data_IF_441922816129
#
_entry.id   IF_441922816129
#
_cell.length_a   1.000
_cell.length_b   1.000
_cell.length_c   1.000
_cell.angle_alpha   90.00
_cell.angle_beta   90.00
_cell.angle_gamma   90.00
#
_symmetry.space_group_name_H-M   'P 1'
#
loop_
_entity.id
_entity.type
_entity.pdbx_description
1 polymer ?
#
# COMPACT_ATOMS: atom_id res chain seq x y z
N UNK A 1 21.72 3.29 10.25
CA UNK A 1 20.77 2.70 9.78
C UNK A 1 19.49 2.61 8.22
N UNK A 2 19.14 1.93 7.84
CA UNK A 2 18.00 2.11 6.99
C UNK A 2 16.42 2.32 7.85
N UNK A 3 15.91 3.05 7.14
CA UNK A 3 14.32 3.21 7.85
C UNK A 3 13.63 1.63 7.75
N UNK A 4 12.98 1.52 8.40
CA UNK A 4 12.18 -0.06 8.45
C UNK A 4 11.31 0.20 7.10
N UNK A 5 11.20 -1.11 6.60
CA UNK A 5 10.33 -1.68 5.37
C UNK A 5 9.32 -0.76 5.99
N UNK A 6 8.48 -0.59 4.90
CA UNK A 6 6.95 -0.01 4.66
C UNK A 6 5.90 -1.41 4.99
N UNK A 7 5.31 -1.59 5.87
CA UNK A 7 4.46 -2.73 5.44
C UNK A 7 3.01 -2.13 5.89
N UNK A 8 1.93 -3.14 4.98
CA UNK A 8 0.28 -2.51 5.04
C UNK A 8 0.45 -2.78 6.47
N UNK A 9 -0.91 -2.12 7.51
CA UNK A 9 -1.24 -2.61 8.54
C UNK A 9 -2.73 -3.14 8.31
N UNK A 10 -3.42 -4.20 9.06
CA UNK A 10 -3.88 -4.88 8.89
C UNK A 10 -5.24 -5.13 10.11
N UNK A 11 -6.73 -4.77 9.95
CA UNK A 11 -7.94 -4.42 11.01
C UNK A 11 -8.39 -5.48 10.79
N UNK A 12 -8.38 -5.95 12.29
CA UNK A 12 -9.28 -7.41 12.42
C UNK A 12 -10.88 -7.10 13.34
N UNK A 13 -11.91 -7.84 12.84
CA UNK A 13 -13.24 -8.50 13.84
C UNK A 13 -12.76 -9.13 15.18
N UNK A 14 -13.63 -9.18 15.96
CA UNK A 14 -13.36 -10.01 16.97
C UNK A 14 -13.34 -11.70 16.77
N UNK A 15 -13.81 -11.98 15.22
CA UNK A 15 -13.36 -13.38 15.09
C UNK A 15 -12.46 -13.64 14.35
N UNK A 16 -11.50 -12.43 13.91
CA UNK A 16 -10.52 -12.36 13.15
C UNK A 16 -10.34 -12.27 11.59
N UNK A 17 -11.93 -12.05 10.87
CA UNK A 17 -11.64 -11.23 9.81
C UNK A 17 -11.00 -10.02 9.33
N UNK A 18 -10.42 -9.81 8.40
CA UNK A 18 -9.63 -8.95 8.20
C UNK A 18 -10.92 -7.94 7.46
N UNK A 19 -11.04 -6.60 8.31
CA UNK A 19 -12.36 -5.96 7.56
C UNK A 19 -11.59 -4.33 6.97
N UNK A 20 -10.37 -4.46 7.45
CA UNK A 20 -9.68 -3.03 6.86
C UNK A 20 -8.28 -3.48 6.39
N UNK A 21 -7.91 -2.53 5.32
CA UNK A 21 -6.35 -2.68 5.29
C UNK A 21 -6.03 -1.09 5.03
N UNK A 22 -4.86 -0.38 6.25
CA UNK A 22 -4.36 0.60 6.02
C UNK A 22 -3.10 0.76 5.44
N UNK A 23 -2.73 0.82 4.28
CA UNK A 23 -1.55 1.21 2.87
C UNK A 23 -1.69 2.58 2.74
N UNK A 24 -0.29 3.79 2.59
CA UNK A 24 0.03 4.65 1.71
C UNK A 24 0.51 4.16 0.08
N UNK A 25 0.86 3.20 0.02
CA UNK A 25 1.37 2.26 -0.90
C UNK A 25 1.43 1.23 -0.38
N UNK A 26 1.38 0.15 -1.39
CA UNK A 26 1.73 -1.24 -1.44
C UNK A 26 2.93 -1.56 -1.42
N UNK A 27 3.55 -1.74 -0.10
CA UNK A 27 3.99 -2.64 0.29
C UNK A 27 4.95 -3.90 1.30
N UNK A 28 5.12 -4.86 0.44
CA UNK A 28 5.18 -6.15 1.53
C UNK A 28 6.57 -6.46 1.88
N UNK A 29 7.00 -6.55 2.76
CA UNK A 29 8.60 -6.85 2.59
C UNK A 29 8.60 -8.42 2.52
N UNK A 30 9.44 -8.52 1.58
CA UNK A 30 10.00 -10.20 1.19
C UNK A 30 11.56 -10.47 1.40
N UNK A 31 11.93 -11.52 2.32
CA UNK A 31 13.26 -11.81 2.18
C UNK A 31 13.42 -12.49 1.08
N UNK A 32 15.16 -12.03 0.68
CA UNK A 32 15.86 -12.60 -0.27
C UNK A 32 15.71 -14.17 -0.83
N UNK A 33 15.29 -15.12 0.14
CA UNK A 33 15.05 -16.41 0.19
C UNK A 33 13.51 -16.59 -0.39
N UNK A 34 13.00 -16.04 -0.41
CA UNK A 34 11.44 -16.25 -0.69
C UNK A 34 11.25 -15.81 -2.49
N UNK A 35 12.35 -15.20 -2.93
CA UNK A 35 12.15 -14.78 -4.35
C UNK A 35 12.69 -15.61 -5.10
N UNK A 36 12.23 -16.19 -6.55
CA UNK A 36 12.54 -17.48 -7.20
C UNK A 36 13.88 -17.40 -7.68
N UNK A 37 14.45 -18.20 -8.10
CA UNK A 37 16.52 -17.96 -8.51
C UNK A 37 16.18 -17.12 -9.63
N UNK A 38 15.14 -17.93 -10.65
CA UNK A 38 15.50 -17.48 -12.27
C UNK A 38 14.95 -15.77 -11.89
N UNK A 39 13.75 -15.21 -11.47
CA UNK A 39 13.05 -14.23 -11.06
C UNK A 39 14.28 -13.24 -11.06
N UNK A 40 14.91 -13.14 -9.69
CA UNK A 40 16.27 -12.77 -9.43
C UNK A 40 17.57 -12.48 -10.18
N UNK A 41 17.84 -13.75 -11.10
CA UNK A 41 18.61 -13.58 -11.88
C UNK A 41 17.83 -12.82 -13.36
N UNK A 42 16.39 -12.42 -13.57
CA UNK A 42 16.11 -11.78 -14.86
C UNK A 42 16.18 -10.01 -14.28
N UNK A 43 16.09 -9.96 -12.89
CA UNK A 43 16.06 -8.82 -12.86
C UNK A 43 17.47 -7.99 -12.58
N UNK A 44 18.63 -8.92 -12.33
CA UNK A 44 19.72 -8.74 -12.29
C UNK A 44 20.43 -8.54 -13.51
N UNK A 45 20.27 -9.59 -14.81
CA UNK A 45 20.28 -8.91 -15.72
C UNK A 45 20.01 -8.00 -16.58
N UNK A 46 19.02 -7.31 -16.69
CA UNK A 46 18.40 -6.28 -16.88
C UNK A 46 18.47 -4.91 -16.00
N UNK A 47 18.61 -4.83 -14.95
CA UNK A 47 19.20 -3.66 -13.69
C UNK A 47 20.62 -3.69 -14.26
N UNK A 48 21.81 -5.05 -13.20
CA UNK A 48 22.39 -4.77 -12.74
C UNK A 48 23.50 -6.41 -13.51
N UNK A 49 23.92 -6.29 -14.49
CA UNK A 49 24.41 -8.01 -14.79
C UNK A 49 25.49 -8.49 -13.90
N UNK A 50 26.46 -7.27 -13.39
CA UNK A 50 27.81 -7.35 -12.68
C UNK A 50 27.26 -6.75 -10.93
N UNK A 51 26.32 -6.82 -11.08
CA UNK A 51 25.81 -6.58 -9.22
C UNK A 51 26.78 -7.05 -8.62
N UNK A 52 27.29 -8.58 -8.43
CA UNK A 52 27.83 -9.10 -7.15
C UNK A 52 29.76 -8.79 -7.74
N UNK A 53 29.88 -8.77 -9.05
CA UNK A 53 31.15 -7.84 -9.36
C UNK A 53 31.76 -6.87 -9.04
N UNK A 54 31.21 -5.78 -8.88
CA UNK A 54 31.44 -4.36 -8.68
C UNK A 54 31.04 -4.16 -7.31
N UNK A 55 32.22 -2.83 -6.29
CA UNK A 55 31.62 -2.33 -5.68
C UNK A 55 30.95 -0.90 -5.26
N UNK A 56 29.72 -1.19 -5.60
CA UNK A 56 28.60 0.30 -5.16
C UNK A 56 28.91 0.68 -6.63
N UNK A 57 29.76 1.20 -7.47
CA UNK A 57 29.40 1.82 -8.96
C UNK A 57 30.09 0.56 -10.00
N UNK A 58 29.66 0.53 -10.90
CA UNK A 58 30.38 -0.05 -12.31
C UNK A 58 31.33 0.57 -13.37
N UNK A 59 32.43 0.65 -13.09
CA UNK A 59 33.33 1.52 -13.64
C UNK A 59 33.45 1.07 -14.97
N UNK A 60 33.09 -0.17 -15.26
CA UNK A 60 33.52 -0.65 -16.09
C UNK A 60 32.63 -0.54 -17.28
N UNK A 61 31.18 -0.91 -16.68
CA UNK A 61 30.29 -0.41 -17.60
C UNK A 61 30.04 1.36 -17.68
N UNK A 62 30.18 2.13 -16.74
CA UNK A 62 30.51 3.37 -17.08
C UNK A 62 31.24 3.94 -18.15
N UNK A 63 33.08 3.34 -18.46
CA UNK A 63 33.32 3.46 -19.42
C UNK A 63 33.30 3.02 -20.70
N UNK A 64 32.87 1.72 -20.55
CA UNK A 64 31.94 1.11 -21.99
C UNK A 64 30.91 2.02 -22.63
N UNK A 65 29.94 2.33 -21.77
CA UNK A 65 29.20 3.58 -22.05
C UNK A 65 29.08 4.55 -22.63
N UNK A 66 30.31 5.80 -22.24
CA UNK A 66 30.93 6.35 -22.71
C UNK A 66 31.14 6.34 -23.88
N UNK A 67 31.89 5.47 -24.38
CA UNK A 67 32.51 4.36 -25.48
C UNK A 67 31.71 4.67 -26.90
N UNK A 68 30.47 3.51 -26.13
CA UNK A 68 29.42 3.37 -26.84
C UNK A 68 28.93 4.44 -27.59
N UNK A 69 28.49 5.67 -26.35
CA UNK A 69 27.56 6.72 -26.27
C UNK A 69 28.31 7.51 -28.01
N UNK A 70 29.69 7.45 -27.89
CA UNK A 70 30.21 8.13 -29.14
C UNK A 70 30.18 7.47 -30.43
N UNK A 71 29.34 6.10 -30.38
CA UNK A 71 29.82 5.19 -31.80
C UNK A 71 28.23 5.35 -32.37
N UNK A 72 27.06 5.96 -31.50
CA UNK A 72 25.75 5.69 -31.75
C UNK A 72 24.79 6.50 -31.60
N UNK A 73 23.92 7.35 -32.20
CA UNK A 73 22.97 8.24 -31.97
C UNK A 73 21.53 8.48 -30.85
N UNK A 74 21.64 7.20 -30.07
CA UNK A 74 20.92 6.74 -29.10
C UNK A 74 21.35 7.04 -27.59
N UNK A 75 20.91 7.29 -27.01
CA UNK A 75 20.81 7.46 -25.81
C UNK A 75 20.03 6.28 -24.84
N UNK A 76 20.90 5.40 -24.55
CA UNK A 76 20.46 3.95 -23.86
C UNK A 76 21.42 3.15 -23.00
N UNK A 77 21.33 3.73 -22.05
CA UNK A 77 21.32 2.26 -20.61
C UNK A 77 21.35 3.46 -19.82
N UNK A 78 20.65 3.73 -18.29
CA UNK A 78 20.83 4.17 -17.30
C UNK A 78 22.30 3.49 -16.59
N UNK A 79 23.24 3.85 -16.53
CA UNK A 79 24.40 3.77 -16.27
C UNK A 79 24.65 3.51 -14.50
N UNK A 80 23.75 3.60 -13.59
CA UNK A 80 23.31 3.35 -12.26
C UNK A 80 23.46 2.14 -11.70
N UNK A 81 23.78 1.38 -11.06
CA UNK A 81 24.15 0.27 -10.28
C UNK A 81 22.75 0.29 -9.16
N UNK A 82 22.17 -1.05 -8.80
CA UNK A 82 21.40 -1.56 -8.12
C UNK A 82 21.68 -1.02 -6.38
N UNK A 83 22.83 -0.65 -6.10
CA UNK A 83 23.36 -0.24 -5.40
C UNK A 83 22.96 1.59 -4.66
N UNK A 84 23.57 2.07 -5.95
CA UNK A 84 23.35 3.41 -6.17
C UNK A 84 21.67 3.73 -6.43
N UNK A 85 21.04 3.04 -6.61
CA UNK A 85 19.23 3.13 -6.94
C UNK A 85 18.84 3.17 -5.52
N UNK A 86 19.34 1.95 -4.54
CA UNK A 86 19.35 2.03 -2.98
C UNK A 86 19.51 3.72 -2.46
N UNK A 87 20.66 4.13 -2.41
CA UNK A 87 21.24 5.25 -2.09
C UNK A 87 20.39 6.44 -2.74
N UNK A 88 19.92 6.43 -4.00
CA UNK A 88 18.80 7.40 -4.54
C UNK A 88 17.06 7.51 -4.03
N UNK A 89 16.74 6.38 -3.94
CA UNK A 89 15.37 6.29 -3.21
C UNK A 89 15.42 6.53 -1.73
N UNK A 90 16.34 6.09 -0.69
CA UNK A 90 16.38 6.14 0.42
C UNK A 90 17.26 7.51 1.07
N UNK A 91 18.47 7.22 0.41
CA UNK A 91 18.94 8.67 1.12
C UNK A 91 19.62 10.04 1.05
N UNK A 92 19.23 9.86 -0.42
CA UNK A 92 19.11 11.15 -1.40
C UNK A 92 17.72 11.54 -2.01
N UNK A 93 16.64 10.72 -1.53
CA UNK A 93 15.54 11.18 -1.64
C UNK A 93 15.18 13.25 -0.92
N UNK A 94 14.92 13.86 -2.02
CA UNK A 94 14.24 15.20 -1.98
C UNK A 94 15.27 16.24 -2.05
N UNK A 95 16.58 15.64 -2.08
CA UNK A 95 17.73 16.85 -2.87
C UNK A 95 17.44 17.03 -4.22
N UNK A 96 18.28 18.16 -4.17
CA UNK A 96 18.19 18.81 -5.67
C UNK A 96 18.63 18.00 -6.85
N UNK A 97 18.51 17.52 -7.57
CA UNK A 97 19.09 16.75 -9.12
C UNK A 97 19.99 17.47 -10.02
N UNK A 98 21.00 17.97 -9.23
CA UNK A 98 22.34 18.78 -9.73
C UNK A 98 24.02 18.09 -9.57
N UNK A 99 24.97 18.35 -10.43
CA UNK A 99 25.80 17.68 -10.62
C UNK A 99 26.57 16.78 -9.47
N UNK A 100 26.14 17.43 -8.23
CA UNK A 100 26.57 17.05 -6.71
C UNK A 100 25.45 15.78 -6.00
N UNK A 101 24.45 15.81 -6.30
CA UNK A 101 23.35 14.75 -6.43
C UNK A 101 24.40 13.46 -6.73
N UNK A 102 25.21 13.28 -8.20
CA UNK A 102 25.69 12.32 -8.93
C UNK A 102 26.73 11.95 -7.96
N UNK A 103 27.70 12.74 -7.70
CA UNK A 103 28.70 12.38 -6.81
C UNK A 103 28.34 11.87 -5.24
N UNK A 104 27.68 12.52 -5.09
CA UNK A 104 27.03 11.86 -3.08
C UNK A 104 26.31 10.61 -3.91
N UNK A 105 25.74 10.40 -5.23
CA UNK A 105 25.17 8.99 -5.14
C UNK A 105 26.29 7.82 -5.23
N UNK A 106 27.44 8.40 -5.74
CA UNK A 106 28.39 7.96 -5.55
C UNK A 106 29.24 6.94 -4.08
N UNK A 107 29.23 8.39 -3.56
CA UNK A 107 30.13 8.13 -2.59
C UNK A 107 29.13 7.45 -1.40
N UNK A 108 27.97 7.68 -1.43
CA UNK A 108 27.16 6.83 -0.57
C UNK A 108 26.67 5.58 -1.16
N UNK A 109 27.16 5.08 -2.08
CA UNK A 109 26.74 3.55 -2.74
C UNK A 109 27.95 2.83 -2.02
N UNK A 110 29.12 4.01 -2.44
CA UNK A 110 30.74 2.78 -1.99
C UNK A 110 30.52 2.99 -0.20
N UNK A 111 29.90 3.30 0.52
CA UNK A 111 29.87 3.77 1.88
C UNK A 111 29.18 2.34 1.93
N UNK A 112 27.76 2.30 1.28
CA UNK A 112 26.40 1.40 1.65
C UNK A 112 27.37 -0.21 1.68
N UNK A 113 27.94 0.21 0.52
CA UNK A 113 28.70 -1.37 0.45
C UNK A 113 29.99 -1.73 1.23
N UNK A 114 30.56 -0.92 1.82
CA UNK A 114 30.93 -1.21 3.47
C UNK A 114 30.39 -1.43 4.55
N UNK A 115 29.33 -1.28 4.39
CA UNK A 115 28.38 -1.36 5.88
C UNK A 115 27.51 -2.96 5.53
N UNK A 116 27.06 -3.17 4.55
CA UNK A 116 26.05 -4.05 3.93
C UNK A 116 26.34 -4.93 2.89
N UNK A 117 26.59 -6.16 2.99
CA UNK A 117 26.40 -7.28 2.18
C UNK A 117 25.37 -7.05 1.09
N UNK A 118 26.20 -8.03 -0.57
CA UNK A 118 25.24 -7.47 -1.14
C UNK A 118 23.81 -7.77 -1.63
N UNK A 119 23.52 -9.03 -0.80
CA UNK A 119 22.62 -9.73 -0.30
C UNK A 119 21.50 -9.18 0.17
N UNK A 120 22.28 -8.34 1.21
CA UNK A 120 20.94 -7.22 1.99
C UNK A 120 20.95 -6.32 1.56
N UNK A 121 21.95 -5.52 0.01
CA UNK A 121 21.73 -4.46 -1.05
C UNK A 121 20.50 -4.54 -1.75
N UNK A 122 20.45 -5.69 -2.18
CA UNK A 122 19.93 -6.33 -2.69
C UNK A 122 18.22 -6.85 -2.37
N UNK A 123 18.44 -7.22 -1.62
CA UNK A 123 16.72 -7.68 -0.77
C UNK A 123 16.15 -6.63 -0.49
N UNK A 124 16.94 -5.14 0.31
CA UNK A 124 16.36 -4.02 0.22
C UNK A 124 16.05 -3.32 -0.67
N UNK A 125 16.46 -3.16 -2.43
CA UNK A 125 16.14 -2.76 -3.41
C UNK A 125 14.82 -3.31 -4.03
N UNK A 126 14.69 -4.82 -3.99
CA UNK A 126 13.59 -5.48 -4.13
C UNK A 126 12.28 -5.08 -3.27
N UNK A 127 12.85 -4.16 -1.90
CA UNK A 127 11.55 -4.08 -1.03
C UNK A 127 11.18 -2.74 -1.66
N UNK A 128 12.44 -1.80 -1.93
CA UNK A 128 11.97 -0.85 -2.30
C UNK A 128 11.46 0.07 -3.24
N UNK A 129 11.87 -0.67 -4.24
CA UNK A 129 11.88 -0.05 -5.80
C UNK A 129 10.08 0.09 -6.36
N UNK A 130 9.86 1.31 -7.14
CA UNK A 130 8.90 1.36 -7.05
C UNK A 130 8.68 1.02 -9.01
N UNK A 131 7.43 -0.10 -8.82
CA UNK A 131 6.82 -0.51 -10.17
C UNK A 131 5.76 0.21 -10.88
N UNK A 132 5.87 0.72 -10.37
CA UNK A 132 4.27 1.91 -10.78
C UNK A 132 2.54 1.05 -10.01
N UNK A 133 1.83 1.85 -10.47
CA UNK A 133 0.38 1.80 -10.35
C UNK A 133 0.43 1.51 -7.95
N UNK A 134 1.29 1.90 -7.37
CA UNK A 134 1.51 2.09 -6.42
C UNK A 134 1.88 0.81 -5.86
N UNK A 135 2.76 -0.28 -6.74
CA UNK A 135 3.63 -1.38 -6.24
C UNK A 135 5.04 -0.28 -5.77
N UNK A 136 5.29 -0.31 -4.48
CA UNK A 136 6.74 -0.42 -3.94
C UNK A 136 7.02 -1.75 -3.69
N UNK A 137 8.17 -2.09 -4.19
CA UNK A 137 8.75 -3.15 -4.14
C UNK A 137 8.18 -4.69 -4.83
N UNK A 138 8.71 -5.93 -4.67
CA UNK A 138 8.83 -6.66 -6.27
C UNK A 138 7.05 -7.43 -5.25
N UNK A 139 7.01 -8.18 -4.10
CA UNK A 139 6.06 -8.45 -3.26
C UNK A 139 4.83 -7.58 -4.15
N UNK A 140 5.14 -6.43 -3.50
CA UNK A 140 3.35 -5.56 -4.18
C UNK A 140 3.31 -5.69 -5.62
N UNK A 141 4.48 -6.04 -6.64
CA UNK A 141 4.18 -5.61 -7.95
C UNK A 141 3.81 -7.05 -8.80
N UNK A 142 3.99 -8.41 -8.23
CA UNK A 142 3.43 -9.75 -8.30
C UNK A 142 1.86 -9.19 -7.98
N UNK A 143 1.87 -9.01 -6.82
CA UNK A 143 0.25 -8.70 -6.60
C UNK A 143 -0.56 -7.60 -7.51
N UNK A 144 -0.13 -6.90 -7.60
CA UNK A 144 -0.34 -5.53 -8.49
C UNK A 144 -0.65 -5.49 -10.00
N UNK A 145 0.16 -6.71 -10.71
CA UNK A 145 0.14 -7.24 -11.78
C UNK A 145 -0.15 -8.29 -12.32
N UNK A 146 0.16 -9.97 -11.05
CA UNK A 146 -0.50 -10.92 -11.35
C UNK A 146 -1.07 -11.44 -10.59
N UNK A 147 -1.44 -10.92 -9.38
CA UNK A 147 -2.54 -11.36 -8.36
C UNK A 147 -1.58 -12.57 -7.80
N UNK A 148 -0.12 -12.64 -7.96
CA UNK A 148 0.45 -13.39 -7.02
C UNK A 148 1.21 -13.39 -6.38
N UNK A 149 1.41 -14.22 -4.92
CA UNK A 149 2.79 -13.90 -4.41
C UNK A 149 3.91 -14.20 -4.86
N UNK A 150 5.39 -13.65 -4.69
CA UNK A 150 6.49 -13.01 -5.18
C UNK A 150 7.06 -14.47 -5.53
N UNK A 151 6.84 -15.85 -4.77
CA UNK A 151 7.16 -17.12 -4.50
C UNK A 151 6.53 -17.45 -6.01
N UNK A 152 5.15 -16.89 -6.24
CA UNK A 152 5.12 -17.84 -7.76
C UNK A 152 5.32 -16.88 -8.63
N UNK A 153 6.06 -15.97 -8.95
CA UNK A 153 6.00 -15.85 -10.26
C UNK A 153 7.50 -16.79 -10.90
N UNK A 154 6.99 -16.51 -11.98
CA UNK A 154 8.20 -17.36 -12.96
C UNK A 154 8.98 -16.13 -13.91
N UNK A 155 10.34 -16.74 -14.29
CA UNK A 155 11.47 -15.94 -15.18
C UNK A 155 10.92 -14.73 -15.93
N UNK A 156 10.02 -14.91 -16.30
CA UNK A 156 9.49 -13.82 -17.43
C UNK A 156 8.20 -12.84 -17.23
N UNK A 157 7.81 -12.94 -16.32
CA UNK A 157 6.99 -12.25 -14.81
C UNK A 157 8.25 -11.30 -14.58
N UNK A 158 9.13 -12.07 -13.64
CA UNK A 158 10.54 -11.07 -13.32
C UNK A 158 11.14 -10.36 -14.48
N UNK A 159 11.38 -10.60 -15.86
CA UNK A 159 11.68 -10.03 -16.66
C UNK A 159 10.91 -8.67 -17.19
N UNK A 160 9.37 -8.98 -17.16
CA UNK A 160 8.59 -8.20 -17.33
C UNK A 160 8.64 -7.19 -16.03
N UNK A 161 8.44 -7.25 -15.09
CA UNK A 161 9.12 -6.36 -13.85
C UNK A 161 10.07 -5.61 -13.71
N UNK A 162 11.09 -6.11 -14.30
CA UNK A 162 12.48 -5.50 -14.35
C UNK A 162 12.74 -4.49 -15.26
N UNK A 163 11.39 -4.61 -16.44
CA UNK A 163 11.23 -3.74 -17.92
C UNK A 163 10.79 -2.44 -17.23
N UNK A 164 9.71 -2.70 -16.01
CA UNK A 164 9.36 -1.15 -15.32
C UNK A 164 10.09 -0.66 -14.87
N UNK A 165 10.84 -1.40 -14.00
CA UNK A 165 11.77 0.08 -13.53
C UNK A 165 12.38 1.02 -13.28
N UNK A 166 12.74 1.14 -14.75
CA UNK A 166 13.59 1.95 -15.96
C UNK A 166 12.19 3.01 -15.99
N UNK A 167 11.17 3.23 -16.22
CA UNK A 167 10.03 4.50 -16.10
C UNK A 167 8.97 3.46 -15.94
N UNK A 168 8.28 3.82 -14.30
CA UNK A 168 7.56 2.70 -14.04
C UNK A 168 5.88 3.12 -14.98
N UNK A 169 5.71 5.04 -14.93
CA UNK A 169 4.50 5.28 -15.31
C UNK A 169 4.66 5.12 -16.71
N UNK A 170 5.91 5.49 -17.70
CA UNK A 170 6.48 5.22 -18.91
C UNK A 170 5.76 4.41 -19.29
N UNK A 171 6.06 3.01 -19.53
CA UNK A 171 5.79 1.71 -19.14
C UNK A 171 4.72 1.00 -18.49
N UNK A 172 3.91 1.87 -17.98
CA UNK A 172 2.42 0.84 -17.60
C UNK A 172 2.01 0.26 -19.00
N UNK A 173 1.67 -1.28 -18.25
CA UNK A 173 1.09 -2.00 -19.53
C UNK A 173 -0.61 -1.53 -19.36
N UNK A 174 -1.22 -1.11 -18.62
CA UNK A 174 -2.70 -0.77 -18.64
C UNK A 174 -3.16 0.36 -19.46
N UNK A 175 -2.06 1.94 -19.12
CA UNK A 175 -1.93 2.84 -19.94
C UNK A 175 -0.85 2.94 -21.21
N UNK A 176 -0.22 2.42 -21.12
CA UNK A 176 1.03 2.57 -22.83
C UNK A 176 1.03 1.12 -22.75
N UNK A 177 0.15 0.22 -23.52
CA UNK A 177 0.48 -1.21 -23.41
C UNK A 177 1.47 -1.46 -25.08
N UNK A 178 1.80 -0.29 -25.69
CA UNK A 178 2.51 -0.77 -26.85
C UNK A 178 4.00 -0.07 -26.62
N UNK A 179 3.88 0.98 -25.72
CA UNK A 179 5.25 1.43 -25.15
C UNK A 179 6.22 -0.06 -24.36
N UNK A 180 5.11 -0.19 -23.16
CA UNK A 180 5.30 -1.62 -22.09
C UNK A 180 5.96 -2.96 -23.26
N UNK A 181 4.98 -3.10 -24.58
CA UNK A 181 5.45 -4.43 -24.93
C UNK A 181 6.93 -3.80 -25.77
N UNK A 182 7.48 -3.18 -26.49
CA UNK A 182 8.46 -2.50 -26.69
C UNK A 182 9.35 -2.54 -25.49
N UNK A 183 9.48 -1.89 -24.56
CA UNK A 183 10.10 -2.79 -23.15
C UNK A 183 10.28 -3.78 -23.07
N UNK A 184 9.31 -4.49 -23.01
CA UNK A 184 9.63 -5.99 -22.56
C UNK A 184 10.25 -6.98 -24.17
N UNK A 185 10.03 -6.78 -25.12
CA UNK A 185 10.53 -6.96 -26.51
C UNK A 185 12.47 -6.77 -26.20
N UNK A 186 12.98 -5.26 -25.31
CA UNK A 186 14.06 -5.30 -24.72
C UNK A 186 14.72 -5.84 -24.17
N UNK A 187 13.89 -6.12 -23.32
CA UNK A 187 13.89 -7.13 -22.15
C UNK A 187 14.42 -8.58 -22.24
N UNK A 188 13.51 -9.08 -23.10
CA UNK A 188 14.10 -10.73 -23.58
C UNK A 188 15.03 -10.91 -23.83
N UNK A 189 15.33 -9.97 -25.69
CA UNK A 189 16.72 -9.45 -26.07
C UNK A 189 17.79 -9.87 -25.00
N UNK A 190 17.89 -8.76 -23.86
CA UNK A 190 18.56 -8.67 -23.00
C UNK A 190 19.02 -10.05 -22.03
N UNK A 191 18.23 -10.49 -21.93
CA UNK A 191 17.76 -12.10 -21.28
C UNK A 191 18.69 -13.33 -22.33
N UNK A 192 18.03 -13.03 -23.93
CA UNK A 192 19.03 -13.86 -24.61
C UNK A 192 20.85 -13.82 -24.62
N UNK A 193 21.11 -11.97 -24.71
CA UNK A 193 21.76 -11.71 -24.67
C UNK A 193 23.20 -12.05 -23.71
N UNK A 194 22.54 -12.64 -22.45
CA UNK A 194 22.97 -12.97 -21.37
C UNK A 194 23.02 -14.57 -21.33
N UNK A 195 22.52 -15.12 -22.24
CA UNK A 195 22.09 -16.67 -22.27
C UNK A 195 21.44 -17.42 -21.81
N UNK A 196 20.11 -16.33 -20.94
CA UNK A 196 19.20 -17.07 -20.00
C UNK A 196 18.55 -17.45 -21.06
N UNK A 197 17.88 -17.34 -22.11
CA UNK A 197 16.83 -17.89 -22.89
C UNK A 197 17.45 -18.37 -24.16
N UNK A 198 17.22 -18.77 -25.31
CA UNK A 198 17.28 -18.79 -26.52
C UNK A 198 16.99 -17.72 -27.09
N UNK A 199 18.00 -16.99 -28.16
CA UNK A 199 17.23 -16.12 -29.27
C UNK A 199 15.88 -16.15 -29.51
N UNK A 200 15.66 -17.58 -30.23
CA UNK A 200 14.51 -17.60 -30.84
C UNK A 200 13.06 -17.48 -29.97
N UNK A 201 13.60 -18.02 -28.68
CA UNK A 201 12.50 -17.80 -27.37
C UNK A 201 12.55 -16.79 -27.02
N UNK A 202 13.61 -16.11 -27.12
CA UNK A 202 12.89 -13.91 -26.93
C UNK A 202 12.76 -13.78 -28.07
N UNK A 203 12.54 -13.80 -29.26
CA UNK A 203 11.88 -13.56 -30.38
C UNK A 203 10.25 -13.78 -30.06
N UNK A 204 9.74 -15.14 -29.72
CA UNK A 204 8.40 -15.75 -29.38
C UNK A 204 7.91 -14.65 -28.21
N UNK A 205 8.39 -14.93 -27.17
CA UNK A 205 8.15 -13.54 -26.12
C UNK A 205 7.95 -12.47 -26.20
N UNK A 206 8.75 -11.80 -26.72
CA UNK A 206 8.52 -10.31 -27.22
C UNK A 206 7.27 -9.92 -27.99
N UNK A 207 6.89 -11.07 -29.01
CA UNK A 207 6.00 -10.95 -29.87
C UNK A 207 4.35 -11.40 -28.85
N UNK A 208 4.42 -12.71 -28.29
CA UNK A 208 2.97 -13.19 -28.24
C UNK A 208 2.72 -13.35 -26.52
N UNK A 209 4.37 -13.39 -25.47
CA UNK A 209 3.89 -13.24 -24.42
C UNK A 209 2.19 -11.98 -23.82
N UNK A 210 1.50 -12.53 -23.25
CA UNK A 210 0.36 -11.18 -22.87
C UNK A 210 0.90 -10.95 -21.70
N UNK A 211 0.66 -9.33 -22.34
CA UNK A 211 0.82 -8.31 -20.94
C UNK A 211 -0.21 -8.17 -19.92
N UNK A 212 0.25 -7.47 -19.24
CA UNK A 212 -1.10 -7.41 -18.11
C UNK A 212 -1.72 -6.17 -18.39
N UNK A 213 -3.29 -6.26 -18.77
CA UNK A 213 -4.20 -5.47 -19.62
C UNK A 213 -5.20 -4.76 -18.27
N UNK A 214 -5.39 -5.52 -17.26
CA UNK A 214 -6.16 -4.79 -15.93
C UNK A 214 -4.31 -5.22 -14.64
N UNK A 215 -5.10 -4.20 -13.60
CA UNK A 215 -4.42 -4.56 -12.40
C UNK A 215 -5.38 -6.27 -11.97
N UNK A 216 -4.28 -6.94 -11.20
CA UNK A 216 -4.98 -7.60 -10.27
C UNK A 216 -5.15 -6.90 -9.41
N UNK A 217 -6.63 -6.81 -9.16
CA UNK A 217 -6.80 -6.38 -7.64
C UNK A 217 -6.36 -7.89 -6.84
N UNK A 218 -5.88 -7.69 -6.09
CA UNK A 218 -5.10 -8.70 -4.69
C UNK A 218 -6.79 -9.48 -4.86
N UNK A 219 -6.21 -10.89 -4.23
CA UNK A 219 -7.33 -11.20 -3.24
C UNK A 219 -7.74 -10.26 -2.15
N UNK A 220 -8.55 -9.31 -2.47
CA UNK A 220 -9.22 -8.04 -1.84
C UNK A 220 -9.81 -9.06 -0.38
N UNK A 221 -9.25 -9.17 0.79
CA UNK A 221 -10.11 -8.09 1.86
C UNK A 221 -10.96 -7.25 0.97
N UNK A 222 -12.18 -7.42 0.89
CA UNK A 222 -13.75 -6.66 0.30
C UNK A 222 -13.57 -6.18 0.77
N UNK A 223 -12.33 -4.96 1.90
CA UNK A 223 -12.61 -4.14 3.04
C UNK A 223 -12.93 -2.74 2.02
N UNK A 224 -13.36 -2.43 1.26
CA UNK A 224 -14.54 -1.40 1.05
C UNK A 224 -14.46 -0.62 2.51
N UNK A 225 -13.50 0.66 2.74
CA UNK A 225 -13.96 1.75 3.74
C UNK A 225 -15.42 1.73 3.83
N UNK A 226 -15.54 1.39 5.23
CA UNK A 226 -16.98 1.37 6.14
C UNK A 226 -17.17 2.39 7.10
N UNK A 227 -18.41 3.30 6.99
CA UNK A 227 -18.20 4.28 8.99
C UNK A 227 -17.51 4.03 9.46
N UNK A 228 -17.54 2.31 10.19
CA UNK A 228 -16.37 2.31 11.30
C UNK A 228 -15.29 2.18 10.93
N UNK A 229 -14.73 1.02 9.81
CA UNK A 229 -12.81 1.68 9.83
C UNK A 229 -12.44 2.99 9.16
N UNK A 230 -13.43 3.80 8.59
CA UNK A 230 -13.37 5.74 8.90
C UNK A 230 -12.78 6.03 9.68
N UNK A 231 -14.33 5.58 10.78
CA UNK A 231 -14.27 6.35 12.14
C UNK A 231 -12.93 5.75 12.96
N UNK A 232 -12.84 4.79 12.59
CA UNK A 232 -11.31 4.09 13.21
C UNK A 232 -10.27 4.57 12.56
N UNK A 233 -9.49 4.76 11.67
CA UNK A 233 -8.57 5.77 11.13
C UNK A 233 -8.82 6.84 11.84
N UNK A 234 -9.85 7.33 12.07
CA UNK A 234 -9.85 9.26 12.45
C UNK A 234 -9.63 8.80 13.66
N UNK A 235 -10.22 7.93 14.77
CA UNK A 235 -9.84 7.88 15.82
C UNK A 235 -7.85 7.71 15.89
N UNK A 236 -7.41 6.62 15.28
CA UNK A 236 -5.91 6.46 15.40
C UNK A 236 -5.17 7.86 15.21
N UNK A 237 -5.59 8.76 14.39
CA UNK A 237 -4.85 9.43 13.48
C UNK A 237 -5.14 11.26 14.36
N UNK A 238 -6.55 11.22 14.84
CA UNK A 238 -6.93 12.36 15.17
C UNK A 238 -6.98 12.75 17.32
N UNK A 239 -7.80 11.53 17.11
CA UNK A 239 -8.09 11.55 18.82
C UNK A 239 -7.28 10.35 19.51
N UNK A 240 -6.65 9.91 19.09
CA UNK A 240 -5.37 9.11 20.04
C UNK A 240 -4.25 9.26 20.23
N UNK A 241 -3.38 9.19 21.19
CA UNK A 241 -2.23 9.31 21.12
C UNK A 241 -1.44 7.46 20.92
N UNK A 242 -1.90 6.61 20.90
CA UNK A 242 -1.66 5.10 21.07
C UNK A 242 -0.91 4.91 19.72
N UNK A 243 -0.75 5.45 18.76
CA UNK A 243 0.33 5.29 17.69
C UNK A 243 1.31 6.07 17.69
N UNK A 244 1.80 7.22 18.77
CA UNK A 244 2.55 8.51 18.52
C UNK A 244 1.77 9.83 19.50
N UNK A 245 2.55 10.56 19.71
CA UNK A 245 2.48 11.73 20.36
C UNK A 245 2.03 12.72 19.12
N UNK A 246 2.73 12.85 18.01
CA UNK A 246 2.50 13.71 16.67
C UNK A 246 1.61 12.95 15.33
N UNK A 247 0.62 13.57 15.13
CA UNK A 247 -0.11 12.70 13.83
C UNK A 247 0.57 12.15 12.65
N UNK A 248 2.28 13.28 12.64
CA UNK A 248 2.81 12.29 11.35
C UNK A 248 3.45 10.86 11.72
N UNK A 249 3.85 11.10 13.07
CA UNK A 249 4.24 9.80 13.83
C UNK A 249 2.96 8.67 13.48
N UNK A 250 1.86 8.97 14.36
CA UNK A 250 0.78 7.93 13.71
C UNK A 250 0.53 7.85 12.90
N UNK A 251 0.43 8.88 11.62
CA UNK A 251 0.57 8.74 10.16
C UNK A 251 1.40 7.44 9.35
N UNK A 252 2.76 7.42 10.09
CA UNK A 252 3.66 6.33 9.70
C UNK A 252 3.52 5.19 10.38
N UNK A 253 3.33 5.39 11.51
CA UNK A 253 2.70 4.08 11.72
C UNK A 253 1.79 2.92 11.46
N UNK A 254 0.69 3.61 11.16
CA UNK A 254 -0.68 3.20 10.65
C UNK A 254 -0.21 2.66 9.46
N UNK A 255 -0.06 3.83 8.47
CA UNK A 255 0.21 3.28 6.71
C UNK A 255 1.56 2.20 6.55
N UNK A 256 2.66 2.51 7.42
CA UNK A 256 3.89 1.87 7.08
C UNK A 256 4.54 0.91 8.11
N UNK A 257 3.84 0.91 9.35
CA UNK A 257 4.33 0.18 10.31
C UNK A 257 3.81 -1.32 10.66
N UNK A 258 3.32 -1.93 9.66
CA UNK A 258 2.71 -3.65 9.74
C UNK A 258 1.84 -3.65 10.53
N UNK A 259 1.17 -2.67 11.26
CA UNK A 259 -0.06 -3.35 12.41
C UNK A 259 -0.78 -4.43 12.24
N UNK A 260 -0.87 -4.89 13.29
CA UNK A 260 -2.45 -5.66 13.30
C UNK A 260 -3.05 -5.01 14.40
N UNK A 261 -4.54 -4.54 13.86
CA UNK A 261 -5.15 -3.83 15.00
C UNK A 261 -6.22 -4.82 15.53
N UNK A 262 -6.83 -5.35 15.95
CA UNK A 262 -7.57 -5.80 16.12
C UNK A 262 -9.17 -4.83 17.39
N UNK A 263 -10.00 -4.84 16.46
CA UNK A 263 -11.39 -4.37 17.21
C UNK A 263 -12.43 -4.96 17.58
N UNK A 264 -13.67 -4.22 18.26
CA UNK A 264 -14.35 -4.96 18.92
C UNK A 264 -16.04 -5.21 18.04
N UNK A 265 -15.23 -4.67 16.77
CA UNK A 265 -16.78 -4.99 15.92
C UNK A 265 -17.04 -6.32 15.74
N UNK A 266 -18.30 -6.70 15.78
CA UNK A 266 -18.61 -7.94 15.70
C UNK A 266 -19.28 -8.39 14.23
N UNK A 267 -18.86 -9.02 13.33
CA UNK A 267 -19.57 -8.54 11.83
C UNK A 267 -20.97 -9.72 11.91
N UNK A 268 -21.34 -10.20 12.90
CA UNK A 268 -22.75 -11.13 12.63
C UNK A 268 -23.78 -10.05 13.22
N UNK A 269 -23.30 -8.81 14.45
CA UNK A 269 -23.63 -7.49 14.69
C UNK A 269 -24.00 -6.46 13.78
N UNK A 270 -22.69 -6.53 12.82
CA UNK A 270 -23.03 -5.35 12.00
C UNK A 270 -23.67 -5.64 10.98
N UNK A 271 -23.75 -6.95 10.11
CA UNK A 271 -24.35 -7.51 9.51
C UNK A 271 -26.02 -7.15 9.71
N UNK A 272 -26.71 -7.57 11.17
CA UNK A 272 -27.74 -7.18 11.44
C UNK A 272 -28.60 -5.29 11.59
N UNK A 273 -27.01 -4.97 11.66
CA UNK A 273 -27.54 -3.53 11.54
C UNK A 273 -27.63 -2.72 10.41
N UNK A 274 -26.49 -3.23 9.38
CA UNK A 274 -27.07 -2.89 7.78
C UNK A 274 -28.61 -3.43 7.23
N UNK A 275 -28.44 -4.62 7.82
CA UNK A 275 -30.10 -5.29 7.24
C UNK A 275 -30.96 -4.14 7.45
N UNK A 276 -30.87 -3.86 9.01
CA UNK A 276 -31.82 -3.01 9.44
C UNK A 276 -31.93 -1.64 9.13
N UNK A 277 -30.81 -0.95 8.63
CA UNK A 277 -31.08 0.22 7.93
C UNK A 277 -31.67 -0.16 6.13
N UNK A 278 -31.60 -1.21 5.70
CA UNK A 278 -31.70 -1.18 4.45
C UNK A 278 -33.31 -1.58 4.37
N UNK A 279 -33.97 -1.53 5.46
CA UNK A 279 -35.31 -1.84 5.37
C UNK A 279 -36.01 -0.45 5.34
N UNK A 280 -35.30 0.72 5.59
CA UNK A 280 -36.13 1.73 5.19
C UNK A 280 -36.43 2.13 3.61
N UNK A 281 -37.82 2.97 3.99
CA UNK A 281 -38.04 3.05 2.45
C UNK A 281 -37.55 3.82 1.98
N UNK A 282 -37.04 4.24 0.41
CA UNK A 282 -36.25 5.16 0.00
C UNK A 282 -37.46 6.19 -0.10
N UNK A 283 -36.83 7.73 0.04
CA UNK A 283 -37.68 8.86 0.53
C UNK A 283 -37.21 9.84 -0.60
N UNK A 284 -37.96 10.57 -1.11
CA UNK A 284 -37.45 11.62 -2.24
C UNK A 284 -36.61 12.91 -1.54
N UNK A 285 -36.84 12.65 0.15
CA UNK A 285 -36.75 14.00 0.91
C UNK A 285 -34.86 13.21 1.42
N UNK A 286 -34.58 12.23 0.85
CA UNK A 286 -33.07 11.73 1.64
C UNK A 286 -32.97 11.34 3.21
N UNK A 287 -34.31 10.57 3.45
CA UNK A 287 -34.33 9.97 5.16
C UNK A 287 -33.57 9.15 5.12
N UNK A 288 -32.31 9.04 6.32
CA UNK A 288 -31.52 7.65 6.19
C UNK A 288 -31.35 7.71 8.27
N UNK A 289 -30.58 6.38 8.33
CA UNK A 289 -29.98 6.41 9.78
C UNK A 289 -28.94 5.79 10.28
N UNK A 290 -28.46 5.80 11.39
CA UNK A 290 -27.36 6.00 12.15
C UNK A 290 -27.73 4.95 13.04
N UNK A 291 -26.90 4.56 13.34
CA UNK A 291 -27.27 3.33 14.59
C UNK A 291 -25.72 2.91 15.01
N UNK A 292 -25.54 2.88 16.33
CA UNK A 292 -24.07 2.15 16.89
C UNK A 292 -25.22 1.33 18.29
N UNK A 293 -24.04 -0.17 18.00
CA UNK A 293 -24.36 -1.11 19.03
C UNK A 293 -23.39 -1.17 19.89
N UNK A 294 -23.29 -1.10 21.10
CA UNK A 294 -22.50 -0.72 22.53
C UNK A 294 -22.63 -2.21 23.26
N UNK A 295 -21.48 -2.35 23.61
CA UNK A 295 -21.15 -3.70 25.07
C UNK A 295 -21.30 -2.24 26.21
N UNK A 296 -22.46 -2.92 26.83
CA UNK A 296 -22.84 -1.57 28.06
C UNK A 296 -21.48 -1.73 29.38
N UNK A 297 -21.13 -2.94 29.17
CA UNK A 297 -19.82 -3.43 30.14
C UNK A 297 -18.96 -2.20 29.69
N UNK A 298 -18.26 -2.71 28.77
CA UNK A 298 -17.24 -2.17 28.52
C UNK A 298 -17.14 -1.08 27.57
N UNK A 299 -18.00 -0.54 26.83
CA UNK A 299 -18.20 0.93 25.81
C UNK A 299 -18.22 0.30 24.59
N UNK A 300 -17.70 -1.16 24.12
CA UNK A 300 -17.02 -1.76 23.28
C UNK A 300 -18.06 -1.37 22.01
N UNK A 301 -18.00 -0.45 20.65
CA UNK A 301 -18.44 -0.76 19.63
C UNK A 301 -18.99 -2.18 18.69
N UNK A 302 -20.03 -2.55 19.09
CA UNK A 302 -19.77 -4.19 18.16
C UNK A 302 -20.63 -4.15 16.76
N UNK A 303 -21.04 -2.66 16.70
CA UNK A 303 -21.83 -2.28 15.24
C UNK A 303 -21.77 -0.90 14.81
N UNK A 304 -21.41 -0.33 13.55
CA UNK A 304 -21.87 0.88 13.61
C UNK A 304 -22.24 1.22 12.13
N UNK A 305 -23.38 1.89 11.93
CA UNK A 305 -24.13 2.71 11.15
C UNK A 305 -24.44 3.96 10.35
N UNK A 306 -23.46 4.44 9.68
CA UNK A 306 -23.37 5.73 9.75
C UNK A 306 -24.01 6.61 8.42
N UNK A 307 -24.95 5.56 7.85
CA UNK A 307 -25.89 6.54 7.22
C UNK A 307 -26.28 5.65 5.69
N UNK A 308 -26.75 6.05 4.60
CA UNK A 308 -26.55 4.74 3.16
C UNK A 308 -25.53 4.38 2.90
N UNK A 309 -25.33 3.05 2.69
CA UNK A 309 -23.88 2.33 1.97
C UNK A 309 -22.95 3.28 1.80
N UNK A 310 -21.77 2.82 2.60
CA UNK A 310 -20.34 3.64 2.05
C UNK A 310 -20.22 3.80 0.84
N UNK A 311 -20.07 5.16 0.40
CA UNK A 311 -19.39 5.14 -1.03
C UNK A 311 -18.42 5.90 -0.70
N UNK A 312 -16.75 4.80 -1.08
CA UNK A 312 -15.51 5.51 -1.05
C UNK A 312 -15.42 6.95 -2.07
N UNK A 313 -14.51 7.88 -1.72
CA UNK A 313 -14.85 9.06 -2.54
C UNK A 313 -15.63 9.74 -2.98
N UNK A 314 -17.04 9.58 -1.93
CA UNK A 314 -17.76 10.50 -1.90
C UNK A 314 -17.59 10.95 -0.15
N UNK A 315 -17.98 12.30 -0.27
CA UNK A 315 -17.39 12.83 1.33
C UNK A 315 -18.89 12.61 1.84
N UNK A 316 -18.93 11.16 2.66
CA UNK A 316 -19.88 11.05 3.15
C UNK A 316 -20.14 11.41 4.98
N UNK A 317 -21.15 11.88 5.65
CA UNK A 317 -21.24 11.92 6.75
C UNK A 317 -21.49 11.01 7.74
N UNK A 318 -20.36 10.54 8.43
CA UNK A 318 -20.90 9.40 9.12
C UNK A 318 -21.94 9.86 10.90
N UNK A 319 -23.27 9.98 9.93
CA UNK A 319 -24.24 10.30 11.42
C UNK A 319 -24.47 9.45 12.62
N UNK A 320 -23.55 8.69 12.55
CA UNK A 320 -23.70 8.09 14.34
C UNK A 320 -22.38 9.03 15.20
N UNK A 321 -21.89 9.68 14.36
CA UNK A 321 -20.99 10.41 15.33
C UNK A 321 -20.90 11.86 14.76
N UNK A 322 -21.78 12.54 14.13
CA UNK A 322 -22.18 14.03 14.44
C UNK A 322 -23.28 14.35 15.22
N UNK A 323 -22.87 15.38 16.08
CA UNK A 323 -24.29 15.68 17.35
C UNK A 323 -25.44 15.62 16.56
N UNK A 324 -26.59 15.77 16.95
CA UNK A 324 -28.04 16.00 16.94
C UNK A 324 -28.32 16.33 17.79
N UNK A 325 -30.18 17.00 17.26
CA UNK A 325 -30.94 17.54 19.03
C UNK A 325 -31.40 16.14 19.33
N UNK A 326 -31.06 15.67 20.71
CA UNK A 326 -31.79 14.59 21.40
C UNK A 326 -32.88 14.23 21.83
N UNK A 327 -33.82 15.24 21.48
CA UNK A 327 -35.34 15.48 21.89
C UNK A 327 -35.50 15.12 23.20
N UNK A 328 -36.68 14.05 23.39
CA UNK A 328 -37.01 13.59 24.28
C UNK A 328 -36.20 12.64 25.32
N UNK A 329 -34.62 12.04 24.26
CA UNK A 329 -34.15 10.44 24.45
C UNK A 329 -33.17 11.23 25.97
N UNK A 330 -33.03 12.31 26.10
CA UNK A 330 -31.88 13.42 27.11
C UNK A 330 -32.86 13.56 28.54
N UNK A 331 -34.21 13.29 28.21
CA UNK A 331 -35.11 13.13 29.91
C UNK A 331 -34.60 12.21 30.91
N UNK A 332 -33.82 11.41 30.36
CA UNK A 332 -33.46 10.01 31.03
C UNK A 332 -32.57 10.26 32.13
N UNK A 333 -31.47 11.01 31.73
CA UNK A 333 -30.33 11.36 32.13
C UNK A 333 -30.53 13.16 33.04
N UNK A 334 -31.39 13.56 32.78
CA UNK A 334 -32.13 14.70 33.22
C UNK A 334 -32.71 14.20 34.65
N UNK A 335 -33.69 13.20 34.77
CA UNK A 335 -34.02 12.50 35.87
C UNK A 335 -33.19 11.90 36.61
N UNK A 336 -32.13 11.03 35.50
CA UNK A 336 -31.12 10.50 36.82
C UNK A 336 -30.67 11.20 37.29
N UNK A 337 -30.07 12.53 37.47
CA UNK A 337 -29.03 13.45 38.19
C UNK A 337 -30.21 13.65 39.03
N UNK A 338 -31.37 14.29 38.39
CA UNK A 338 -32.45 14.48 39.82
C UNK A 338 -31.97 13.46 40.83
N UNK A 339 -31.74 12.18 40.66
CA UNK A 339 -31.58 10.95 42.00
C UNK A 339 -33.02 10.60 41.44
N UNK A 340 -33.01 8.97 41.04
CA UNK A 340 -33.93 8.04 40.83
C UNK A 340 -34.27 7.97 42.27
N UNK A 341 -33.79 8.08 43.39
CA UNK A 341 -34.28 7.86 45.15
C UNK A 341 -34.94 9.10 45.87
N UNK A 342 -34.52 10.17 44.90
CA UNK A 342 -35.82 11.42 45.31
C UNK A 342 -36.82 11.27 44.84
N UNK A 343 -37.24 11.00 43.52
CA UNK A 343 -38.26 11.10 42.55
C UNK A 343 -38.82 9.34 42.51
N UNK A 344 -39.75 9.14 43.48
CA UNK A 344 -40.32 7.79 43.62
C UNK A 344 -41.36 7.51 42.10
N UNK A 345 -41.45 6.89 41.81
CA UNK A 345 -42.46 6.36 40.71
C UNK A 345 -43.70 7.10 40.85
N UNK A 346 -44.21 7.32 41.84
CA UNK A 346 -45.35 7.81 42.25
C UNK A 346 -45.37 9.40 42.39
N UNK A 347 -43.82 10.15 42.46
CA UNK A 347 -43.97 11.36 42.66
C UNK A 347 -44.67 12.32 41.82
N UNK A 348 -45.48 13.11 41.83
CA UNK A 348 -46.19 14.19 41.08
C UNK A 348 -45.13 15.56 40.64
N UNK A 349 -44.97 15.01 39.16
CA UNK A 349 -44.57 16.45 39.21
C UNK A 349 -45.36 17.48 37.50
N UNK A 350 -45.67 18.99 38.35
CA UNK A 350 -46.25 19.49 37.82
C UNK A 350 -46.04 19.92 36.10
N UNK A 351 -46.68 19.69 35.47
CA UNK A 351 -46.72 19.88 34.22
C UNK A 351 -46.60 21.53 33.71
N UNK A 352 -45.65 21.96 33.68
CA UNK A 352 -45.46 23.41 33.13
C UNK A 352 -46.37 23.33 31.67
N UNK A 353 -47.48 24.59 31.87
CA UNK A 353 -47.53 25.37 30.88
C UNK A 353 -46.71 25.69 30.46
N UNK A 354 -46.66 25.92 28.79
CA UNK A 354 -45.89 26.90 28.13
C UNK A 354 -46.40 27.91 27.96
#
# INVERSE_FOLDING_TARGET
SFESLSQRSYVYDVVGNVIAVFERENSQPVSLGEVPPDVLQAILAVEDNEFFLHKGVNVRSLVRATLSNFASDAPRQGASTITQQVVKNELLAGLERDGRYKLLQVHYALMLEKKLTKEQILERYLNTIFFGNNAYGLQAAAEVYFGKSVGELDMVQGAFLAGLIRSPSGYDPIRHPERSRARFRQVVERLAAVEMIEPTQSDVLGETWELPERLKALPTYDTAPTYYTEALREYLLERSNILGDTEQERANLLYRGGLRIHTTLDPTLQAHAEAARDTLPGTKIGIDAAIVSLDAKTGAIRAMVGGEGFKPRVAEINMALVPRQTGSSIKFFILSAAGWRAVSARSTLPRGRR
#
